data_IF_905313361273
#
_entry.id   IF_905313361273
#
_cell.length_a   1.000
_cell.length_b   1.000
_cell.length_c   1.000
_cell.angle_alpha   90.00
_cell.angle_beta   90.00
_cell.angle_gamma   90.00
#
_symmetry.space_group_name_H-M   'P 1'
#
loop_
_entity.id
_entity.type
_entity.pdbx_description
1 polymer ?
#
# COMPACT_ATOMS: atom_id res chain seq x y z
N UNK A 1 -43.21 18.90 -15.53
CA UNK A 1 -41.72 18.63 -15.88
C UNK A 1 -40.97 17.66 -16.70
N UNK A 2 -40.48 17.38 -17.37
CA UNK A 2 -40.00 17.07 -18.39
C UNK A 2 -39.53 15.60 -17.95
N UNK A 3 -39.60 14.10 -18.34
CA UNK A 3 -39.27 13.26 -18.49
C UNK A 3 -37.84 12.96 -18.71
N UNK A 4 -37.38 13.45 -19.47
CA UNK A 4 -35.65 14.16 -19.60
C UNK A 4 -34.90 14.06 -18.47
N UNK A 5 -35.64 15.49 -17.60
CA UNK A 5 -34.88 15.98 -16.72
C UNK A 5 -35.11 14.98 -15.59
N UNK A 6 -35.85 13.93 -15.23
CA UNK A 6 -35.86 12.83 -14.34
C UNK A 6 -34.76 11.62 -14.69
N UNK A 7 -35.11 11.54 -16.02
CA UNK A 7 -33.65 10.67 -16.09
C UNK A 7 -32.20 11.02 -15.80
N UNK A 8 -32.14 12.53 -16.36
CA UNK A 8 -30.61 13.31 -15.94
C UNK A 8 -30.35 12.65 -14.66
N UNK A 9 -31.35 13.37 -13.66
CA UNK A 9 -31.14 13.35 -12.30
C UNK A 9 -30.89 12.11 -11.60
N UNK A 10 -31.32 11.04 -12.51
CA UNK A 10 -30.82 9.47 -11.95
C UNK A 10 -29.79 8.87 -12.38
N UNK A 11 -29.64 9.83 -13.81
CA UNK A 11 -28.13 9.18 -14.16
C UNK A 11 -26.66 9.76 -13.13
N UNK A 12 -27.03 11.01 -13.09
CA UNK A 12 -26.27 11.63 -12.02
C UNK A 12 -26.16 11.20 -10.35
N UNK A 13 -27.45 10.92 -9.80
CA UNK A 13 -27.07 10.09 -8.66
C UNK A 13 -26.29 8.61 -8.93
N UNK A 14 -26.83 8.18 -9.82
CA UNK A 14 -26.16 6.72 -9.78
C UNK A 14 -24.60 7.04 -10.02
N UNK A 15 -23.75 7.99 -10.66
CA UNK A 15 -22.42 7.87 -10.77
C UNK A 15 -21.90 8.48 -9.23
N UNK A 16 -23.26 9.58 -8.75
CA UNK A 16 -22.07 9.79 -7.61
C UNK A 16 -22.35 8.79 -6.25
N UNK A 17 -23.25 7.62 -6.16
CA UNK A 17 -22.97 6.37 -5.84
C UNK A 17 -22.13 5.02 -6.39
N UNK A 18 -21.24 5.79 -6.94
CA UNK A 18 -19.72 4.74 -7.15
C UNK A 18 -18.54 5.57 -5.79
N UNK A 19 -19.24 5.23 -4.46
CA UNK A 19 -18.45 5.93 -3.80
C UNK A 19 -17.15 5.09 -3.56
N UNK A 20 -15.94 5.37 -3.32
CA UNK A 20 -14.97 4.75 -3.74
C UNK A 20 -14.50 3.64 -2.30
N UNK A 21 -14.54 3.13 -2.19
CA UNK A 21 -14.26 1.64 -1.46
C UNK A 21 -12.46 2.68 -1.17
N UNK A 22 -13.13 3.23 0.41
CA UNK A 22 -11.54 3.80 1.10
C UNK A 22 -11.20 2.23 1.59
N UNK A 23 -9.89 1.42 1.29
CA UNK A 23 -9.20 0.72 1.79
C UNK A 23 -8.71 0.97 2.44
N UNK A 24 -8.76 0.84 4.20
CA UNK A 24 -7.69 1.21 5.27
C UNK A 24 -7.04 0.21 5.21
N UNK A 25 -5.34 0.54 5.42
CA UNK A 25 -4.20 -1.05 5.82
C UNK A 25 -4.42 -0.65 7.51
N UNK A 26 -4.55 -1.81 8.37
CA UNK A 26 -4.68 -1.73 10.15
C UNK A 26 -3.38 -2.06 10.04
N UNK A 27 -2.65 -1.00 10.66
CA UNK A 27 -1.22 -1.31 11.38
C UNK A 27 -1.54 -1.17 13.09
N UNK A 28 -0.51 -2.24 13.54
CA UNK A 28 -0.50 -2.08 15.11
C UNK A 28 0.47 -1.86 15.72
N UNK A 29 0.46 -1.06 16.92
CA UNK A 29 1.32 -0.17 17.37
C UNK A 29 1.81 0.70 17.18
N UNK A 30 2.74 1.60 17.53
CA UNK A 30 3.07 2.60 17.41
C UNK A 30 3.30 2.72 15.82
N UNK A 31 2.80 3.59 15.08
CA UNK A 31 3.16 4.44 13.82
C UNK A 31 4.40 5.53 13.84
N UNK A 32 4.88 4.90 12.69
CA UNK A 32 6.48 6.01 12.58
C UNK A 32 5.59 6.95 11.45
N UNK A 33 6.37 8.27 12.21
CA UNK A 33 5.84 8.99 11.13
C UNK A 33 6.13 9.39 9.56
N UNK A 34 7.08 8.73 9.43
CA UNK A 34 8.29 8.24 8.13
C UNK A 34 7.47 7.43 7.26
N UNK A 35 7.18 8.45 5.71
CA UNK A 35 6.99 7.40 5.06
C UNK A 35 7.64 7.74 3.94
N UNK A 36 7.75 6.23 3.22
CA UNK A 36 8.85 6.08 2.02
C UNK A 36 8.89 5.78 0.42
N UNK A 37 8.48 6.62 -0.26
CA UNK A 37 8.39 5.65 -1.77
C UNK A 37 9.53 5.53 -2.43
N UNK A 38 9.59 4.07 -2.69
CA UNK A 38 10.53 3.63 -3.85
C UNK A 38 9.76 3.15 -5.35
N UNK A 39 10.56 4.13 -5.93
CA UNK A 39 10.22 3.89 -7.44
C UNK A 39 11.44 2.47 -7.70
N UNK A 40 10.26 1.76 -8.23
CA UNK A 40 11.11 0.59 -8.18
C UNK A 40 12.24 -0.29 -9.61
N UNK A 41 13.02 -0.88 -9.50
CA UNK A 41 13.62 -1.33 -10.65
C UNK A 41 12.62 -2.28 -11.29
N UNK A 42 13.28 -2.41 -12.55
CA UNK A 42 11.91 -3.21 -13.44
C UNK A 42 11.94 -5.04 -12.83
N UNK A 43 13.31 -5.11 -12.50
CA UNK A 43 13.66 -6.57 -11.79
C UNK A 43 12.80 -6.63 -11.05
N UNK A 44 12.52 -5.74 -9.95
CA UNK A 44 11.87 -6.04 -8.91
C UNK A 44 10.51 -5.52 -9.19
N UNK A 45 10.03 -4.84 -9.83
CA UNK A 45 8.47 -4.84 -9.92
C UNK A 45 7.99 -6.03 -10.65
N UNK A 46 8.95 -6.34 -11.69
CA UNK A 46 8.34 -7.94 -11.87
C UNK A 46 8.30 -9.30 -11.30
N UNK A 47 8.99 -9.09 -10.43
CA UNK A 47 9.04 -9.98 -9.01
C UNK A 47 7.87 -9.97 -8.01
N UNK A 48 7.39 -8.91 -7.60
CA UNK A 48 5.86 -8.47 -7.31
C UNK A 48 4.97 -8.54 -7.94
N UNK A 49 4.60 -8.44 -9.60
CA UNK A 49 3.97 -9.00 -10.14
C UNK A 49 3.82 -10.16 -10.28
N UNK A 50 5.01 -11.15 -10.64
CA UNK A 50 4.67 -12.39 -10.71
C UNK A 50 4.50 -12.90 -8.82
N UNK A 51 4.38 -12.34 -8.06
CA UNK A 51 4.13 -12.58 -6.66
C UNK A 51 2.58 -12.17 -6.22
N UNK A 52 2.16 -11.84 -7.17
CA UNK A 52 0.49 -11.31 -6.83
C UNK A 52 -0.33 -12.45 -8.08
N UNK A 53 0.44 -12.85 -8.68
CA UNK A 53 -0.04 -13.67 -9.06
C UNK A 53 -0.05 -15.20 -9.08
N UNK A 54 0.45 -15.50 -7.98
CA UNK A 54 1.17 -16.72 -7.43
C UNK A 54 -0.48 -17.50 -6.74
N UNK A 55 -1.30 -18.22 -7.30
CA UNK A 55 -2.47 -18.83 -6.75
C UNK A 55 -1.98 -19.98 -5.40
N UNK A 56 -0.66 -20.09 -5.67
CA UNK A 56 -0.16 -21.06 -4.72
C UNK A 56 0.83 -20.15 -3.86
N UNK A 57 0.49 -19.49 -3.96
CA UNK A 57 1.40 -18.44 -2.16
C UNK A 57 0.95 -18.82 -0.97
N UNK A 58 1.71 -20.21 -0.46
CA UNK A 58 2.02 -20.40 0.88
C UNK A 58 2.55 -19.29 1.63
N UNK A 59 1.93 -19.16 3.02
CA UNK A 59 2.47 -18.65 3.99
C UNK A 59 3.68 -19.34 4.27
N UNK A 60 4.53 -17.88 3.88
CA UNK A 60 6.00 -18.90 4.51
C UNK A 60 6.13 -18.12 5.53
N UNK A 61 6.79 -19.03 6.35
CA UNK A 61 7.69 -18.70 7.89
C UNK A 61 8.80 -18.65 7.27
N UNK A 62 9.06 -17.45 8.36
CA UNK A 62 10.76 -17.43 8.49
C UNK A 62 11.44 -16.42 7.03
N UNK A 63 11.01 -15.62 6.46
CA UNK A 63 10.82 -14.50 5.53
C UNK A 63 12.39 -13.66 6.40
N UNK A 64 13.47 -13.65 5.56
CA UNK A 64 14.31 -12.60 5.83
C UNK A 64 13.73 -11.49 6.21
N UNK A 65 14.15 -10.40 7.22
CA UNK A 65 13.81 -9.40 7.24
C UNK A 65 13.79 -8.36 5.93
N UNK A 66 12.50 -7.25 6.02
CA UNK A 66 12.97 -6.10 5.00
C UNK A 66 12.50 -7.04 3.38
N UNK A 67 11.77 -8.23 3.14
CA UNK A 67 11.37 -8.99 1.94
C UNK A 67 9.90 -8.87 2.01
N UNK A 68 9.45 -7.88 1.07
CA UNK A 68 7.93 -7.96 1.19
C UNK A 68 7.45 -9.16 0.51
N UNK A 69 5.85 -9.16 1.10
CA UNK A 69 5.12 -10.13 0.98
C UNK A 69 3.90 -9.82 0.43
N UNK A 70 3.40 -9.89 -0.82
CA UNK A 70 2.02 -9.48 -1.12
C UNK A 70 0.94 -10.00 0.42
N UNK A 71 -0.04 -8.65 0.54
CA UNK A 71 -1.43 -8.96 1.10
C UNK A 71 -2.50 -9.43 0.92
N UNK A 72 -2.53 -8.40 -0.38
CA UNK A 72 -3.73 -8.54 -1.46
C UNK A 72 -4.39 -10.01 -1.72
N UNK A 73 -5.67 -10.13 -2.01
CA UNK A 73 -5.96 -11.40 -2.63
C UNK A 73 -6.07 -11.22 -4.26
N UNK A 74 -5.25 -12.20 -4.05
CA UNK A 74 -5.01 -12.99 -5.70
C UNK A 74 -5.61 -12.84 -6.74
N UNK A 75 -7.39 -13.40 -6.41
CA UNK A 75 -8.14 -12.34 -7.36
C UNK A 75 -8.00 -11.06 -7.73
N UNK A 76 -8.19 -10.25 -6.80
CA UNK A 76 -8.06 -8.59 -7.18
C UNK A 76 -6.65 -8.69 -7.91
N UNK A 77 -5.43 -8.87 -7.09
CA UNK A 77 -4.18 -8.74 -7.55
C UNK A 77 -3.81 -9.08 -8.68
N UNK A 78 -4.41 -10.17 -9.32
CA UNK A 78 -4.09 -10.33 -10.68
C UNK A 78 -4.56 -9.85 -12.14
N UNK A 79 -5.37 -8.85 -11.73
CA UNK A 79 -5.94 -7.95 -12.40
C UNK A 79 -5.06 -6.60 -13.17
N UNK A 80 -3.93 -6.75 -12.40
CA UNK A 80 -3.19 -5.61 -12.38
C UNK A 80 -1.42 -5.67 -13.10
N UNK A 81 -1.23 -4.59 -13.72
CA UNK A 81 -0.04 -4.63 -14.38
C UNK A 81 1.25 -4.80 -13.30
N UNK A 82 2.49 -4.61 -13.65
CA UNK A 82 3.67 -5.09 -12.84
C UNK A 82 3.22 -3.10 -12.18
N UNK A 83 3.61 -3.36 -10.69
CA UNK A 83 4.22 -1.50 -10.26
C UNK A 83 5.19 -1.14 -10.50
N UNK A 84 5.28 0.15 -10.72
CA UNK A 84 6.29 0.66 -10.89
C UNK A 84 6.96 1.49 -9.96
N UNK A 85 5.91 1.48 -8.60
CA UNK A 85 6.35 2.45 -7.14
C UNK A 85 5.49 1.96 -6.02
N UNK A 86 6.03 1.80 -4.79
CA UNK A 86 5.49 1.48 -3.74
C UNK A 86 5.86 2.51 -2.60
N UNK A 87 4.62 3.30 -2.07
CA UNK A 87 4.82 3.97 -0.41
C UNK A 87 4.56 2.95 0.66
N UNK A 88 5.45 2.81 1.33
CA UNK A 88 5.86 2.23 2.53
C UNK A 88 5.68 2.83 3.74
N UNK A 89 5.34 2.72 5.14
CA UNK A 89 4.87 3.37 6.42
C UNK A 89 5.53 2.20 7.50
N UNK A 90 5.83 2.53 8.60
CA UNK A 90 6.15 1.50 9.85
C UNK A 90 6.10 1.82 10.76
N UNK A 91 5.06 0.68 11.53
CA UNK A 91 4.95 0.65 12.91
C UNK A 91 5.84 -0.01 13.83
N UNK A 92 5.75 0.35 15.00
CA UNK A 92 6.82 -0.55 16.40
C UNK A 92 5.56 -1.49 16.81
N UNK A 93 5.51 -2.72 17.31
CA UNK A 93 5.06 -3.37 17.90
C UNK A 93 6.07 -4.72 18.53
N UNK A 94 5.57 -5.05 19.96
CA UNK A 94 5.63 -6.00 20.12
C UNK A 94 5.35 -7.07 20.29
N UNK A 95 6.23 -7.87 19.68
CA UNK A 95 6.02 -9.61 19.28
C UNK A 95 6.61 -10.23 20.31
N UNK A 96 4.90 -11.29 20.46
CA UNK A 96 4.95 -11.99 22.02
C UNK A 96 5.74 -12.95 21.55
N UNK A 97 5.65 -14.07 20.55
CA UNK A 97 6.47 -15.09 20.24
C UNK A 97 8.16 -15.18 20.36
N UNK A 98 8.38 -13.95 20.06
CA UNK A 98 10.03 -13.38 20.14
C UNK A 98 10.32 -12.60 21.51
N UNK A 99 9.08 -12.34 22.16
CA UNK A 99 9.41 -11.64 23.42
C UNK A 99 10.24 -10.12 23.51
N UNK A 100 10.05 -9.37 21.55
CA UNK A 100 10.89 -8.30 21.36
C UNK A 100 10.25 -7.07 20.93
N UNK A 101 10.22 -6.16 20.49
CA UNK A 101 9.92 -5.14 19.74
C UNK A 101 10.19 -5.24 18.09
N UNK A 102 9.51 -5.76 17.77
CA UNK A 102 9.99 -5.88 15.69
C UNK A 102 8.81 -4.35 15.20
N UNK A 103 9.79 -4.36 13.89
CA UNK A 103 9.42 -3.20 13.13
C UNK A 103 8.40 -3.88 12.20
N UNK A 104 7.30 -3.30 11.80
CA UNK A 104 6.24 -4.02 11.06
C UNK A 104 6.38 -2.69 9.95
N UNK A 105 6.48 -3.28 8.54
CA UNK A 105 6.61 -2.34 7.46
C UNK A 105 5.15 -2.78 6.50
N UNK A 106 3.87 -1.84 6.24
CA UNK A 106 3.23 -1.98 5.09
C UNK A 106 3.55 -0.88 4.05
N UNK A 107 3.23 -1.67 2.65
CA UNK A 107 3.58 -0.70 1.81
C UNK A 107 2.38 -1.18 0.70
N UNK A 108 1.94 0.38 -0.10
CA UNK A 108 0.70 0.07 -1.14
C UNK A 108 1.28 0.73 -2.36
N UNK A 109 1.31 0.02 -3.52
CA UNK A 109 1.94 0.37 -4.72
C UNK A 109 1.15 1.41 -5.03
N UNK A 110 1.15 1.79 -6.65
CA UNK A 110 0.77 2.47 -7.73
C UNK A 110 -0.61 1.82 -8.33
N UNK A 111 -0.91 0.25 -7.60
CA UNK A 111 -2.22 -0.50 -8.12
C UNK A 111 -2.97 -0.08 -7.19
N UNK A 112 -2.72 -0.13 -6.22
CA UNK A 112 -3.40 -0.33 -4.76
C UNK A 112 -3.19 -1.84 -4.02
N UNK A 113 -1.79 -2.41 -4.84
CA UNK A 113 -1.83 -3.39 -4.29
C UNK A 113 -0.95 -3.65 -2.88
N UNK A 114 -0.92 -4.12 -1.47
CA UNK A 114 -0.80 -4.12 -0.15
C UNK A 114 -0.08 -5.43 -0.13
N UNK A 115 1.15 -4.87 0.01
CA UNK A 115 2.48 -5.43 1.19
C UNK A 115 2.89 -5.41 2.16
N UNK A 116 3.47 -6.11 2.81
CA UNK A 116 4.42 -6.20 4.43
C UNK A 116 5.44 -6.67 4.20
N UNK A 117 6.31 -6.02 5.27
CA UNK A 117 7.24 -6.49 5.61
C UNK A 117 8.17 -6.53 7.22
N UNK A 118 8.58 -7.37 7.89
CA UNK A 118 8.92 -7.01 9.33
C UNK A 118 10.52 -6.95 9.27
N UNK A 119 10.84 -6.32 10.41
CA UNK A 119 12.39 -6.17 11.05
C UNK A 119 12.97 -5.23 10.77
N UNK A 120 13.20 -4.97 9.39
CA UNK A 120 14.00 -4.39 8.20
C UNK A 120 13.01 -3.60 7.38
N UNK A 121 13.07 -2.25 7.00
CA UNK A 121 12.92 -1.39 5.94
C UNK A 121 12.84 -2.32 4.36
N UNK A 122 12.34 -2.43 3.94
CA UNK A 122 12.92 -2.99 2.04
C UNK A 122 13.95 -2.48 1.77
N UNK A 123 15.01 -3.05 1.10
CA UNK A 123 16.33 -2.59 0.54
C UNK A 123 16.13 -1.89 -0.16
N UNK A 124 17.18 -0.53 -0.33
CA UNK A 124 17.29 0.78 -1.48
C UNK A 124 17.43 -0.39 -2.92
N UNK A 125 17.97 -1.43 -2.44
CA UNK A 125 18.23 -2.09 -4.21
C UNK A 125 16.86 -2.16 -5.07
N UNK A 126 15.92 -2.73 -3.90
CA UNK A 126 14.70 -2.76 -5.06
C UNK A 126 14.46 -1.84 -5.69
N UNK A 127 14.82 -0.13 -5.51
CA UNK A 127 14.80 0.87 -6.36
C UNK A 127 15.73 1.29 -6.96
N UNK A 128 15.21 2.17 -8.48
CA UNK A 128 15.91 3.01 -8.84
C UNK A 128 15.80 4.42 -7.97
N UNK A 129 15.20 4.66 -6.87
CA UNK A 129 14.73 5.96 -6.49
C UNK A 129 14.39 5.56 -5.05
N UNK A 130 14.80 6.45 -4.15
CA UNK A 130 13.66 6.07 -2.50
C UNK A 130 13.89 7.77 -2.28
N UNK A 131 12.41 8.04 -1.92
CA UNK A 131 12.48 9.88 -1.48
C UNK A 131 11.33 9.06 0.31
N UNK A 132 11.42 10.89 0.61
CA UNK A 132 10.57 10.46 1.65
C UNK A 132 9.19 11.54 1.12
N UNK A 133 8.01 10.94 1.68
CA UNK A 133 6.66 11.47 1.23
C UNK A 133 6.88 13.13 1.99
N UNK A 134 6.33 13.93 1.15
CA UNK A 134 6.58 15.52 1.56
C UNK A 134 7.58 16.25 1.02
N UNK A 135 8.47 15.64 0.14
CA UNK A 135 9.97 15.76 -0.61
C UNK A 135 9.43 16.30 -1.67
N UNK A 136 9.81 17.16 -2.55
CA UNK A 136 9.17 17.80 -4.38
C UNK A 136 9.57 15.94 -4.94
N UNK A 137 8.95 16.11 -5.80
CA UNK A 137 8.61 14.98 -6.87
C UNK A 137 8.74 13.73 -5.78
N UNK A 138 8.20 13.45 -4.83
CA UNK A 138 7.74 12.18 -3.78
C UNK A 138 6.62 12.04 -4.07
N UNK A 139 5.75 10.70 -5.28
CA UNK A 139 4.50 10.75 -5.17
C UNK A 139 4.35 9.95 -3.76
N UNK A 140 2.80 9.57 -3.14
CA UNK A 140 2.51 8.92 -2.19
C UNK A 140 1.27 8.31 -2.73
N UNK A 141 1.54 6.91 -2.96
CA UNK A 141 0.61 5.47 -2.91
C UNK A 141 -0.39 5.54 -1.63
N UNK A 142 0.39 5.71 -0.59
CA UNK A 142 -0.18 5.72 0.88
C UNK A 142 -0.45 6.87 1.39
N UNK A 143 -1.76 6.93 1.62
CA UNK A 143 -1.89 8.17 2.12
C UNK A 143 -2.54 7.96 3.72
N UNK A 144 -2.61 9.18 4.57
CA UNK A 144 -3.14 8.45 6.09
C UNK A 144 -4.46 9.48 6.53
N UNK A 145 -4.79 9.49 7.26
CA UNK A 145 -6.53 10.36 7.64
C UNK A 145 -5.48 11.42 8.26
N UNK A 146 -4.10 11.67 8.69
CA UNK A 146 -3.80 12.54 8.95
C UNK A 146 -2.70 13.53 8.57
N UNK A 147 -3.01 13.41 7.25
CA UNK A 147 -1.95 14.21 6.11
C UNK A 147 -3.23 15.63 5.72
N UNK A 148 -4.78 14.90 6.29
CA UNK A 148 -6.08 16.10 5.93
C UNK A 148 -5.93 16.61 7.07
N UNK A 149 -5.24 16.69 8.12
CA UNK A 149 -5.27 17.15 9.21
C UNK A 149 -4.70 18.59 9.24
N UNK A 150 -5.73 19.39 10.23
CA UNK A 150 -5.32 20.72 9.96
C UNK A 150 -5.36 21.54 11.12
N UNK A 151 -5.50 20.70 12.84
CA UNK A 151 -5.09 20.93 13.90
C UNK A 151 -3.79 21.69 14.72
N UNK A 152 -3.63 21.51 15.46
CA UNK A 152 -2.66 22.15 15.93
C UNK A 152 -0.78 21.47 15.57
N UNK A 153 0.06 22.30 15.36
CA UNK A 153 0.60 21.09 15.01
C UNK A 153 1.98 21.21 16.33
#
# INVERSE_FOLDING_TARGET
MSSRFVFSIMTLLMTLISTSSAQAITLRGEIQPDRYTYYLTDQYAQKLWAMNRDRNRTIRFNLPPGELVAQTDVSFAYQHPAPTAITCISSIYYNQGARANWLKVACIDNNGLEYSTHQKWPDKSIAKRVCKVGEASCDAFLTMSSDNWSGPQ
#
